data_IF_908536455238
#
_entry.id   IF_908536455238
#
_cell.length_a   1.000
_cell.length_b   1.000
_cell.length_c   1.000
_cell.angle_alpha   90.00
_cell.angle_beta   90.00
_cell.angle_gamma   90.00
#
_symmetry.space_group_name_H-M   'P 1'
#
loop_
_entity.id
_entity.type
_entity.pdbx_description
1 polymer ?
#
# COMPACT_ATOMS: atom_id res chain seq x y z
N UNK A 1 30.14 -41.91 0.55
CA UNK A 1 29.97 -40.85 -0.60
C UNK A 1 30.76 -40.55 -0.85
N UNK A 2 30.69 -40.39 -2.37
CA UNK A 2 32.15 -39.74 -3.02
C UNK A 2 31.63 -38.09 -3.38
N UNK A 3 33.31 -37.57 -4.00
CA UNK A 3 33.41 -36.25 -3.76
C UNK A 3 32.93 -35.49 -2.66
N UNK A 4 33.44 -36.12 -1.45
CA UNK A 4 33.45 -34.97 -0.27
C UNK A 4 34.55 -34.39 0.26
N UNK A 5 34.72 -33.07 0.35
CA UNK A 5 35.99 -32.51 0.61
C UNK A 5 36.23 -32.43 1.86
N UNK A 6 37.67 -33.25 1.92
CA UNK A 6 38.47 -33.27 3.13
C UNK A 6 39.30 -32.80 3.40
N UNK A 7 39.60 -31.60 4.51
CA UNK A 7 40.79 -31.21 4.49
C UNK A 7 41.04 -30.47 6.28
N UNK A 8 42.58 -30.20 6.32
CA UNK A 8 42.96 -30.00 8.09
C UNK A 8 42.74 -28.34 7.62
N UNK A 9 42.01 -28.03 8.71
CA UNK A 9 41.60 -26.56 8.94
C UNK A 9 42.86 -25.81 9.15
N UNK A 10 42.75 -24.57 8.42
CA UNK A 10 43.70 -23.52 8.33
C UNK A 10 45.06 -23.96 7.49
N UNK A 11 45.00 -25.74 7.12
CA UNK A 11 46.32 -25.79 6.52
C UNK A 11 46.10 -25.55 4.90
N UNK A 12 46.88 -26.10 3.58
CA UNK A 12 47.29 -26.35 2.82
C UNK A 12 47.07 -28.13 2.26
N UNK A 13 46.63 -29.05 3.48
CA UNK A 13 46.13 -30.71 3.74
C UNK A 13 44.90 -30.57 3.38
N UNK A 14 44.60 -31.56 2.42
CA UNK A 14 43.34 -32.03 1.67
C UNK A 14 43.37 -32.79 0.89
N UNK A 15 41.98 -33.46 0.55
CA UNK A 15 41.69 -34.07 -0.62
C UNK A 15 39.96 -34.72 -0.84
N UNK A 16 39.78 -35.42 -1.56
CA UNK A 16 38.02 -35.67 -1.69
C UNK A 16 38.30 -37.39 -1.89
N UNK A 17 36.98 -37.60 -1.04
CA UNK A 17 36.78 -39.09 -1.58
C UNK A 17 36.45 -39.81 -2.31
N UNK A 18 36.91 -41.11 -2.90
CA UNK A 18 36.58 -41.92 -3.80
C UNK A 18 34.97 -42.45 -3.75
N UNK A 19 34.84 -42.93 -4.73
CA UNK A 19 33.19 -43.61 -4.94
C UNK A 19 32.74 -44.05 -3.67
N UNK A 20 33.76 -45.25 -3.03
CA UNK A 20 33.39 -45.92 -1.45
C UNK A 20 33.49 -45.13 -0.37
N UNK A 21 34.03 -43.79 -0.70
CA UNK A 21 34.03 -42.79 0.51
C UNK A 21 35.13 -42.66 1.62
N UNK A 22 35.47 -43.42 0.77
CA UNK A 22 37.71 -43.44 1.36
C UNK A 22 38.10 -41.84 1.16
N UNK A 23 38.59 -41.45 2.54
CA UNK A 23 40.01 -40.65 1.80
C UNK A 23 41.42 -40.49 2.14
N UNK A 24 42.07 -39.99 1.68
CA UNK A 24 43.95 -39.80 2.37
C UNK A 24 44.30 -38.59 2.44
N UNK A 25 44.61 -37.85 3.40
CA UNK A 25 45.74 -36.95 3.62
C UNK A 25 46.51 -37.18 4.41
N UNK A 26 47.45 -36.75 3.85
CA UNK A 26 48.84 -36.62 4.21
C UNK A 26 49.74 -35.28 5.34
N UNK A 27 49.74 -35.60 6.37
CA UNK A 27 50.35 -33.76 6.50
C UNK A 27 51.34 -34.49 7.57
N UNK A 28 52.29 -32.93 8.34
CA UNK A 28 53.00 -33.28 9.12
C UNK A 28 52.64 -33.66 10.59
N UNK A 29 52.92 -34.27 11.94
CA UNK A 29 53.15 -34.58 12.72
C UNK A 29 52.30 -33.18 13.74
N UNK A 30 50.96 -33.29 14.24
CA UNK A 30 50.58 -32.27 14.74
C UNK A 30 49.02 -32.64 15.31
N UNK A 31 48.74 -31.53 16.22
CA UNK A 31 46.70 -31.36 16.19
C UNK A 31 46.18 -30.42 15.36
N UNK A 32 45.24 -30.76 14.44
CA UNK A 32 44.74 -30.58 13.58
C UNK A 32 42.92 -30.49 14.15
N UNK A 33 42.66 -29.49 13.07
CA UNK A 33 41.51 -29.91 12.85
C UNK A 33 40.49 -30.63 11.74
N UNK A 34 40.24 -31.76 11.55
CA UNK A 34 39.87 -32.64 10.26
C UNK A 34 38.25 -32.17 10.24
N UNK A 35 38.26 -31.01 8.98
CA UNK A 35 36.67 -31.02 8.14
C UNK A 35 36.30 -31.08 6.92
N UNK A 36 35.39 -32.09 7.47
CA UNK A 36 34.44 -32.40 6.15
C UNK A 36 33.02 -31.76 5.46
N UNK A 37 33.17 -31.67 4.04
CA UNK A 37 32.18 -31.30 3.96
C UNK A 37 32.03 -31.59 2.38
N UNK A 38 30.46 -31.51 1.95
CA UNK A 38 29.59 -31.52 0.48
C UNK A 38 28.29 -31.28 0.47
N UNK A 39 28.44 -30.67 -0.85
CA UNK A 39 27.31 -30.27 -1.33
C UNK A 39 25.85 -31.12 -0.36
N UNK A 40 25.16 -30.27 -0.34
CA UNK A 40 23.54 -30.48 0.60
C UNK A 40 23.88 -31.38 1.79
N UNK A 41 24.90 -31.82 2.55
CA UNK A 41 25.37 -32.01 3.91
C UNK A 41 25.77 -31.43 5.06
N UNK A 42 25.31 -31.16 6.15
CA UNK A 42 26.49 -30.30 7.44
C UNK A 42 27.79 -30.69 7.28
N UNK A 43 28.97 -29.82 7.07
CA UNK A 43 29.94 -29.31 7.41
C UNK A 43 30.05 -29.96 8.75
N UNK A 44 31.07 -31.11 8.92
CA UNK A 44 31.80 -31.36 9.96
C UNK A 44 32.83 -31.29 10.18
N UNK A 45 33.31 -31.04 11.78
CA UNK A 45 34.69 -30.76 12.13
C UNK A 45 35.40 -31.46 13.20
N UNK A 46 35.99 -32.47 12.89
CA UNK A 46 36.88 -33.53 14.65
C UNK A 46 37.99 -33.00 14.84
N UNK A 47 38.49 -32.59 15.78
CA UNK A 47 39.96 -32.84 16.55
C UNK A 47 40.52 -34.15 15.95
N UNK A 48 41.77 -34.30 15.31
CA UNK A 48 42.46 -35.07 15.12
C UNK A 48 43.84 -34.99 15.07
N UNK A 49 44.83 -35.91 16.12
CA UNK A 49 46.29 -35.78 16.00
C UNK A 49 46.89 -36.37 15.36
N UNK A 50 47.89 -36.09 14.50
CA UNK A 50 48.75 -36.80 13.92
C UNK A 50 50.04 -37.31 14.70
N UNK A 51 50.72 -38.35 14.38
CA UNK A 51 51.71 -38.99 15.16
C UNK A 51 52.90 -39.54 13.54
N UNK A 52 53.92 -39.38 14.17
CA UNK A 52 54.81 -39.29 12.92
C UNK A 52 55.07 -40.90 12.59
N UNK A 53 54.66 -41.48 11.76
CA UNK A 53 54.98 -42.74 10.75
C UNK A 53 53.48 -43.40 11.08
N UNK A 54 52.38 -43.05 11.81
CA UNK A 54 51.22 -43.67 12.00
C UNK A 54 50.57 -43.19 10.83
N UNK A 55 49.57 -44.16 10.90
CA UNK A 55 48.10 -43.91 10.05
C UNK A 55 47.06 -43.70 11.30
N UNK A 56 46.55 -42.84 11.19
CA UNK A 56 45.15 -42.63 11.88
C UNK A 56 43.51 -43.06 11.01
N UNK A 57 42.73 -44.17 11.39
CA UNK A 57 41.71 -43.66 10.86
C UNK A 57 40.54 -42.81 11.62
N UNK A 58 40.35 -42.19 10.82
CA UNK A 58 39.03 -41.50 11.47
C UNK A 58 37.80 -41.39 9.97
N UNK A 59 36.66 -41.89 10.86
CA UNK A 59 35.49 -41.86 10.29
C UNK A 59 34.51 -40.57 11.09
N UNK A 60 34.07 -40.29 9.58
CA UNK A 60 32.86 -39.35 9.74
C UNK A 60 32.02 -39.23 9.08
N UNK A 61 30.72 -39.18 10.05
CA UNK A 61 29.40 -39.44 9.56
C UNK A 61 29.05 -38.18 8.77
N UNK A 62 28.64 -37.87 8.00
CA UNK A 62 27.79 -36.49 7.78
C UNK A 62 25.91 -36.99 7.09
N UNK A 63 25.56 -36.06 7.86
CA UNK A 63 23.70 -36.00 7.99
C UNK A 63 23.34 -35.30 6.60
N UNK A 64 22.63 -35.45 5.99
CA UNK A 64 21.96 -34.58 5.01
C UNK A 64 21.66 -32.95 5.57
N UNK A 65 22.28 -32.37 5.30
CA UNK A 65 21.64 -30.98 5.27
C UNK A 65 20.43 -30.83 4.25
N UNK A 66 19.39 -30.88 5.29
CA UNK A 66 17.86 -30.87 4.81
C UNK A 66 17.89 -29.19 5.34
N UNK A 67 18.57 -28.62 4.44
CA UNK A 67 17.93 -27.32 4.27
C UNK A 67 16.67 -27.00 4.21
N UNK A 68 16.21 -27.36 4.92
CA UNK A 68 14.74 -26.52 5.33
C UNK A 68 15.36 -25.37 4.92
N UNK A 69 15.70 -24.59 3.79
CA UNK A 69 15.42 -23.40 3.30
C UNK A 69 14.88 -22.79 4.40
N UNK A 70 15.33 -22.35 5.23
CA UNK A 70 14.81 -20.86 6.04
C UNK A 70 14.65 -20.08 4.50
N UNK A 71 13.70 -20.39 4.41
CA UNK A 71 12.79 -19.17 3.35
C UNK A 71 13.82 -18.25 3.28
N UNK A 72 14.90 -18.04 2.41
CA UNK A 72 15.42 -16.74 1.75
C UNK A 72 14.63 -16.16 2.07
N UNK A 73 13.95 -15.81 3.03
CA UNK A 73 12.85 -14.39 3.13
C UNK A 73 14.17 -13.03 2.59
N UNK A 74 14.02 -13.57 1.16
CA UNK A 74 14.50 -12.42 0.83
C UNK A 74 13.31 -11.61 0.81
N UNK A 75 13.29 -10.73 1.66
CA UNK A 75 12.19 -9.85 2.09
C UNK A 75 11.66 -9.34 0.15
N UNK A 76 11.06 -10.04 0.00
CA UNK A 76 10.34 -10.12 -1.39
C UNK A 76 9.36 -8.84 -1.13
N UNK A 77 10.15 -7.69 -1.51
CA UNK A 77 9.39 -6.05 -1.57
C UNK A 77 7.59 -7.00 -2.07
N UNK A 78 7.02 -6.19 -0.77
CA UNK A 78 5.37 -6.74 -1.09
C UNK A 78 4.93 -6.80 -2.67
N UNK A 79 5.71 -6.23 -3.21
CA UNK A 79 5.58 -5.77 -4.68
C UNK A 79 6.14 -6.81 -5.41
N UNK A 80 7.31 -7.67 -5.44
CA UNK A 80 7.86 -8.79 -5.61
C UNK A 80 6.74 -10.04 -5.54
N UNK A 81 6.23 -10.04 -4.13
CA UNK A 81 5.12 -11.24 -3.98
C UNK A 81 3.82 -10.91 -4.58
N UNK A 82 3.50 -10.35 -4.79
CA UNK A 82 2.32 -9.46 -5.99
C UNK A 82 2.54 -10.16 -7.33
N UNK A 83 3.35 -9.96 -8.03
CA UNK A 83 4.25 -10.30 -9.13
C UNK A 83 4.41 -11.86 -9.25
N UNK A 84 4.37 -12.62 -8.22
CA UNK A 84 4.51 -13.80 -7.86
C UNK A 84 3.26 -14.88 -7.78
N UNK A 85 2.07 -13.96 -7.45
CA UNK A 85 0.78 -14.58 -7.30
C UNK A 85 0.53 -15.55 -8.63
N UNK A 86 -0.69 -16.23 -8.67
CA UNK A 86 -1.49 -17.31 -9.46
C UNK A 86 -2.53 -15.82 -9.65
N UNK A 87 -2.84 -14.74 -9.43
CA UNK A 87 -3.63 -13.57 -10.02
C UNK A 87 -3.15 -12.76 -10.75
N UNK A 88 -4.20 -12.40 -11.80
CA UNK A 88 -3.59 -11.33 -12.83
C UNK A 88 -3.80 -9.90 -11.63
N UNK A 89 -2.07 -9.78 -10.65
CA UNK A 89 -2.12 -8.41 -10.47
C UNK A 89 -0.68 -8.14 -10.92
N UNK A 90 -0.96 -6.55 -10.54
CA UNK A 90 0.14 -5.44 -10.55
C UNK A 90 0.68 -5.12 -8.98
N UNK A 91 1.55 -4.65 -8.76
CA UNK A 91 1.75 -3.76 -7.82
C UNK A 91 2.88 -2.56 -8.31
N UNK A 92 2.24 -1.24 -7.91
CA UNK A 92 2.87 -0.15 -7.99
C UNK A 92 3.41 0.02 -6.89
N UNK A 93 4.40 0.36 -6.95
CA UNK A 93 5.56 0.79 -5.63
C UNK A 93 5.86 2.12 -5.24
N UNK A 94 5.42 2.80 -4.59
CA UNK A 94 5.35 4.19 -4.17
C UNK A 94 6.42 4.84 -3.91
N UNK A 95 7.35 4.31 -3.72
CA UNK A 95 8.49 4.97 -2.96
C UNK A 95 9.50 6.02 -4.00
N UNK A 96 9.15 5.56 -5.21
CA UNK A 96 10.13 7.23 -5.85
C UNK A 96 8.81 8.04 -6.40
N UNK A 97 7.73 7.55 -5.78
CA UNK A 97 6.74 8.59 -5.64
C UNK A 97 6.67 9.85 -4.02
N UNK A 98 7.16 9.10 -3.52
CA UNK A 98 7.25 9.63 -1.57
C UNK A 98 8.34 11.20 -1.72
N UNK A 99 7.94 11.47 -1.08
CA UNK A 99 8.08 13.19 -0.85
C UNK A 99 8.18 14.01 -1.93
N UNK A 100 6.89 13.45 -2.37
CA UNK A 100 6.53 14.74 -3.84
C UNK A 100 5.31 15.06 -3.50
N UNK A 101 4.45 16.50 -4.24
CA UNK A 101 2.94 17.06 -4.03
C UNK A 101 2.37 15.55 -4.67
N UNK A 102 2.45 14.77 -4.85
CA UNK A 102 1.81 13.63 -5.72
C UNK A 102 1.00 13.34 -5.23
N UNK A 103 -0.61 12.38 -5.61
CA UNK A 103 -1.73 11.25 -4.78
C UNK A 103 -1.41 10.60 -5.07
N UNK A 104 -2.54 9.80 -4.73
CA UNK A 104 -2.56 8.45 -4.77
C UNK A 104 -3.12 7.92 -6.17
N UNK A 105 -4.22 8.72 -7.12
CA UNK A 105 -4.20 8.88 -8.05
C UNK A 105 -2.97 8.83 -9.07
N UNK A 106 -2.61 9.60 -8.68
CA UNK A 106 -1.11 9.79 -9.51
C UNK A 106 -0.30 8.40 -9.53
N UNK A 107 -0.01 7.50 -8.45
CA UNK A 107 0.57 5.99 -8.52
C UNK A 107 -0.07 5.99 -9.45
N UNK A 108 -1.42 5.76 -9.45
CA UNK A 108 -2.74 4.39 -10.14
C UNK A 108 -2.63 4.74 -11.04
N UNK A 109 -2.13 5.47 -11.85
CA UNK A 109 -1.92 5.47 -13.38
C UNK A 109 -0.76 5.10 -13.89
N UNK A 110 0.09 4.79 -13.13
CA UNK A 110 1.12 3.94 -13.66
C UNK A 110 0.90 2.15 -13.47
N UNK A 111 -0.29 2.00 -13.23
CA UNK A 111 -1.09 0.63 -13.32
C UNK A 111 -1.53 0.49 -14.67
N UNK A 112 -1.02 -0.73 -15.82
CA UNK A 112 -1.33 -1.14 -16.96
C UNK A 112 -3.20 -1.09 -16.73
N UNK A 113 -3.84 -0.83 -18.13
CA UNK A 113 -5.08 -0.82 -17.96
C UNK A 113 -6.15 0.26 -16.90
N UNK A 114 -5.49 0.65 -15.60
CA UNK A 114 -5.66 2.13 -15.51
C UNK A 114 -6.10 3.29 -16.21
N UNK A 115 -7.32 3.70 -16.12
CA UNK A 115 -7.70 5.24 -16.73
C UNK A 115 -8.23 6.14 -15.30
N UNK A 116 -7.25 7.49 -15.18
CA UNK A 116 -8.29 8.58 -14.25
C UNK A 116 -8.51 9.30 -14.94
N UNK A 117 -9.51 10.10 -14.89
CA UNK A 117 -10.05 11.37 -15.21
C UNK A 117 -10.39 12.19 -14.47
N UNK A 118 -9.86 13.27 -13.95
CA UNK A 118 -10.56 14.17 -12.90
C UNK A 118 -10.93 15.19 -13.66
N UNK A 119 -11.99 15.84 -13.30
CA UNK A 119 -12.72 17.09 -13.79
C UNK A 119 -11.98 18.67 -13.77
N UNK A 120 -11.19 18.68 -12.99
CA UNK A 120 -10.89 19.99 -12.23
C UNK A 120 -9.76 20.03 -11.37
N UNK A 121 -9.32 21.01 -10.54
CA UNK A 121 -8.42 21.52 -9.65
C UNK A 121 -8.38 20.57 -8.50
N UNK A 122 -7.54 20.59 -7.58
CA UNK A 122 -7.35 19.81 -6.13
C UNK A 122 -9.39 19.43 -5.54
N UNK A 123 -9.49 18.01 -5.11
CA UNK A 123 -10.58 17.76 -4.34
C UNK A 123 -11.91 17.68 -5.69
N UNK A 124 -11.38 17.79 -6.87
CA UNK A 124 -12.09 17.80 -7.99
C UNK A 124 -12.90 16.09 -8.03
N UNK A 125 -14.06 15.79 -9.12
CA UNK A 125 -14.30 14.45 -9.11
C UNK A 125 -14.15 14.01 -9.91
N UNK A 126 -13.31 12.66 -9.62
CA UNK A 126 -11.97 11.92 -9.93
C UNK A 126 -13.28 10.49 -10.74
N UNK A 127 -12.96 10.25 -11.97
CA UNK A 127 -13.74 8.96 -12.19
C UNK A 127 -12.21 7.79 -12.72
N UNK A 128 -12.80 6.73 -12.09
CA UNK A 128 -11.54 5.40 -11.91
C UNK A 128 -12.14 4.30 -13.03
N UNK A 129 -11.45 4.09 -13.84
CA UNK A 129 -11.71 2.86 -14.95
C UNK A 129 -10.55 1.99 -14.56
N UNK A 130 -10.42 0.73 -14.07
CA UNK A 130 -9.86 -0.45 -14.60
C UNK A 130 -10.22 -1.77 -15.33
N UNK A 131 -9.25 -1.89 -16.85
CA UNK A 131 -9.60 -2.47 -17.87
C UNK A 131 -11.47 -2.32 -18.72
N UNK A 132 -11.95 -0.73 -18.60
CA UNK A 132 -12.96 -0.55 -18.70
C UNK A 132 -14.14 -0.19 -18.11
N UNK A 133 -13.80 -1.19 -16.72
CA UNK A 133 -15.10 -1.16 -15.60
C UNK A 133 -14.59 0.01 -14.40
N UNK A 134 -16.02 0.40 -13.87
CA UNK A 134 -15.88 1.99 -13.54
C UNK A 134 -16.97 1.90 -12.04
N UNK A 135 -16.77 2.97 -11.15
CA UNK A 135 -17.70 3.13 -10.39
C UNK A 135 -17.74 1.41 -9.21
N UNK A 136 -18.85 1.01 -8.94
CA UNK A 136 -19.15 -0.29 -8.06
C UNK A 136 -18.28 -1.36 -8.79
N UNK A 137 -18.19 -1.52 -9.99
CA UNK A 137 -17.00 -2.87 -10.13
C UNK A 137 -15.82 -2.50 -9.82
N UNK A 138 -15.60 -1.53 -9.62
CA UNK A 138 -13.94 -1.57 -9.00
C UNK A 138 -13.69 -1.04 -7.61
N UNK A 139 -13.72 -1.83 -6.89
CA UNK A 139 -13.66 -2.32 -4.85
C UNK A 139 -11.86 -1.22 -4.83
N UNK A 140 -12.09 -0.59 -3.92
CA UNK A 140 -10.83 0.08 -3.39
C UNK A 140 -10.60 -0.46 -0.91
N UNK A 141 -9.39 -1.00 -1.19
CA UNK A 141 -9.28 -1.13 -0.43
C UNK A 141 -8.30 -0.47 0.65
N UNK A 142 -7.88 -0.26 1.79
CA UNK A 142 -6.87 0.14 2.51
C UNK A 142 -6.51 -1.50 3.52
N UNK A 143 -5.61 -1.74 3.50
CA UNK A 143 -4.92 -3.11 4.32
C UNK A 143 -5.53 -4.08 4.32
N UNK A 144 -6.42 -4.34 2.99
CA UNK A 144 -7.27 -5.15 3.38
C UNK A 144 -8.91 -4.75 4.01
N UNK A 145 -9.16 -3.66 4.51
CA UNK A 145 -10.27 -2.98 4.62
C UNK A 145 -10.74 -2.15 3.51
N UNK A 146 -12.36 -2.62 3.19
CA UNK A 146 -12.73 -2.11 1.92
C UNK A 146 -13.41 -0.41 2.13
N UNK A 147 -13.20 0.48 1.45
CA UNK A 147 -13.44 1.73 1.19
C UNK A 147 -14.68 1.86 0.84
N UNK A 148 -15.76 1.10 1.12
CA UNK A 148 -17.01 1.51 0.14
C UNK A 148 -17.73 2.54 0.95
N UNK A 149 -18.28 3.70 0.80
CA UNK A 149 -19.33 4.55 0.77
C UNK A 149 -18.79 5.79 2.16
N UNK A 150 -17.37 5.58 1.55
CA UNK A 150 -16.43 6.88 2.48
C UNK A 150 -16.30 8.41 1.66
N UNK A 151 -17.66 8.20 0.76
CA UNK A 151 -17.62 9.89 0.16
C UNK A 151 -16.55 10.34 -0.57
N UNK A 152 -16.70 11.73 -1.07
CA UNK A 152 -15.72 12.42 -1.78
C UNK A 152 -14.49 13.21 -0.59
N UNK A 153 -15.21 12.91 0.53
CA UNK A 153 -13.98 13.56 1.68
C UNK A 153 -12.84 12.91 1.99
N UNK A 154 -13.10 11.56 1.29
CA UNK A 154 -11.97 10.48 1.34
C UNK A 154 -11.23 10.00 -0.30
N UNK A 155 -11.46 10.42 -1.04
CA UNK A 155 -11.15 9.89 -2.58
C UNK A 155 -9.54 10.07 -2.62
N UNK A 156 -9.25 8.98 -4.09
CA UNK A 156 -7.75 8.84 -3.83
C UNK A 156 -7.15 9.73 -4.64
N UNK A 157 -7.14 10.68 -5.04
CA UNK A 157 -6.87 12.03 -5.60
C UNK A 157 -6.40 13.06 -4.43
N UNK A 158 -6.98 12.98 -2.94
CA UNK A 158 -6.67 13.60 -1.92
C UNK A 158 -5.91 13.27 -1.03
N UNK A 159 -5.71 11.76 -1.25
CA UNK A 159 -5.01 11.05 -0.15
C UNK A 159 -3.38 11.63 -1.10
N UNK A 160 -2.36 11.95 0.00
CA UNK A 160 -0.80 12.03 -0.61
C UNK A 160 -0.71 10.62 -0.46
N UNK A 161 0.34 10.65 -1.59
CA UNK A 161 1.26 9.47 -2.03
C UNK A 161 1.83 8.37 -1.02
N UNK A 162 2.72 9.56 0.11
CA UNK A 162 3.37 9.31 0.84
C UNK A 162 2.51 8.11 1.87
N UNK A 163 1.21 8.37 1.96
CA UNK A 163 0.09 7.46 2.58
C UNK A 163 0.41 5.91 2.90
N UNK A 164 1.14 5.42 1.21
CA UNK A 164 1.05 3.91 1.24
C UNK A 164 2.86 3.56 0.53
N UNK A 165 2.61 2.76 1.07
CA UNK A 165 4.42 2.02 0.75
C UNK A 165 3.46 1.17 -0.95
N UNK A 166 3.12 0.92 -1.02
CA UNK A 166 2.55 0.17 -2.32
C UNK A 166 1.31 0.13 -3.05
N UNK A 167 0.73 -0.27 -3.64
CA UNK A 167 -0.52 0.09 -4.30
C UNK A 167 -0.84 -1.27 -5.22
N UNK A 168 -1.38 -2.43 -4.97
CA UNK A 168 -1.87 -3.61 -5.57
C UNK A 168 -3.41 -3.46 -6.60
N UNK A 169 -2.92 -3.93 -7.41
CA UNK A 169 -4.31 -3.74 -8.47
C UNK A 169 -4.54 -5.34 -9.25
N UNK A 170 -5.67 -5.92 -8.61
CA UNK A 170 -6.12 -7.00 -8.95
C UNK A 170 -6.98 -6.46 -9.95
N UNK A 171 -6.57 -7.86 -11.06
CA UNK A 171 -7.89 -7.58 -12.12
C UNK A 171 -8.81 -8.76 -12.69
N UNK A 172 -9.68 -9.30 -12.64
CA UNK A 172 -10.62 -9.84 -13.11
C UNK A 172 -10.89 -10.62 -11.76
N UNK A 173 -9.83 -12.29 -11.45
CA UNK A 173 -10.11 -12.75 -10.78
C UNK A 173 -9.25 -12.37 -9.45
N UNK A 174 -9.69 -11.77 -7.86
CA UNK A 174 -9.54 -11.35 -6.90
C UNK A 174 -8.92 -12.31 -5.99
N UNK A 175 -8.19 -11.97 -5.06
CA UNK A 175 -8.65 -13.16 -4.10
C UNK A 175 -9.88 -13.20 -2.74
N UNK A 176 -10.04 -14.14 -2.57
CA UNK A 176 -11.15 -14.98 -1.44
C UNK A 176 -11.01 -13.40 -0.26
N UNK A 177 -10.07 -13.13 0.35
CA UNK A 177 -10.05 -11.91 1.30
C UNK A 177 -10.58 -10.57 0.68
N UNK A 178 -11.06 -10.39 -0.44
CA UNK A 178 -11.70 -9.15 -0.75
C UNK A 178 -12.99 -8.55 -1.25
N UNK A 179 -13.85 -10.72 -0.89
CA UNK A 179 -14.87 -10.47 -1.55
C UNK A 179 -15.41 -11.24 -2.95
N UNK A 180 -16.58 -11.16 -3.06
CA UNK A 180 -16.95 -11.77 -4.49
C UNK A 180 -17.15 -10.56 -5.50
N UNK A 181 -17.85 -9.44 -5.38
CA UNK A 181 -18.62 -8.66 -6.06
C UNK A 181 -17.71 -7.30 -6.45
N UNK A 182 -16.62 -7.87 -6.96
CA UNK A 182 -15.54 -7.00 -7.32
C UNK A 182 -14.98 -7.57 -8.92
N UNK A 183 -16.51 -7.30 -9.44
CA UNK A 183 -16.34 -7.86 -10.77
C UNK A 183 -15.35 -7.05 -12.02
N UNK A 184 -14.94 -6.12 -11.72
CA UNK A 184 -13.47 -5.42 -12.89
C UNK A 184 -12.70 -5.22 -11.90
N UNK A 185 -12.39 -5.68 -11.24
CA UNK A 185 -11.14 -5.65 -9.66
C UNK A 185 -11.18 -5.00 -8.31
N UNK A 186 -9.84 -4.96 -8.10
CA UNK A 186 -9.76 -4.82 -6.62
C UNK A 186 -8.39 -3.97 -6.65
N UNK A 187 -8.70 -2.55 -6.07
CA UNK A 187 -7.21 -1.34 -6.00
C UNK A 187 -7.09 -2.42 -4.24
N UNK A 188 -5.76 -2.44 -3.72
CA UNK A 188 -5.55 -2.88 -2.26
C UNK A 188 -4.98 -1.91 -2.07
N UNK A 189 -4.79 -0.59 -1.10
CA UNK A 189 -3.85 0.40 -0.99
C UNK A 189 -2.96 -0.27 0.96
N UNK A 190 -1.49 -0.44 0.18
CA UNK A 190 -1.05 -1.38 1.31
C UNK A 190 -0.22 -0.03 2.04
N UNK A 191 -0.33 0.47 3.64
CA UNK A 191 0.24 1.05 4.42
C UNK A 191 1.63 0.42 4.90
N UNK A 192 2.53 1.10 5.15
CA UNK A 192 3.25 0.93 6.06
C UNK A 192 3.36 0.12 6.91
N UNK A 193 4.12 -1.26 7.35
CA UNK A 193 3.71 -2.74 7.72
C UNK A 193 5.09 -2.92 8.00
N UNK A 194 6.45 -2.19 7.71
CA UNK A 194 7.70 -2.19 8.49
C UNK A 194 7.79 -1.64 10.18
N UNK A 195 8.11 -3.06 10.76
CA UNK A 195 7.75 -3.14 12.05
C UNK A 195 9.13 -2.15 12.68
N UNK A 196 9.59 -1.21 12.79
CA UNK A 196 10.12 0.00 13.95
C UNK A 196 9.40 0.29 15.22
N UNK A 197 10.90 0.37 15.63
CA UNK A 197 10.16 0.81 17.32
C UNK A 197 9.07 1.96 17.41
N UNK A 198 9.98 3.28 16.45
CA UNK A 198 9.18 4.22 16.11
C UNK A 198 9.31 4.72 14.55
N UNK A 199 8.45 5.79 14.16
CA UNK A 199 8.58 6.37 12.82
C UNK A 199 7.72 7.34 13.17
N UNK A 200 8.49 8.70 12.52
CA UNK A 200 7.59 9.87 12.28
C UNK A 200 7.62 9.84 10.58
N UNK A 201 7.05 10.58 9.75
CA UNK A 201 7.20 11.13 8.25
C UNK A 201 6.11 12.29 8.27
N UNK A 202 6.58 13.65 7.96
CA UNK A 202 5.55 14.55 7.73
C UNK A 202 6.06 15.48 6.20
N UNK A 203 5.20 15.70 6.14
CA UNK A 203 5.07 16.80 4.57
C UNK A 203 4.52 17.69 4.66
N UNK A 204 4.90 19.08 4.16
CA UNK A 204 3.79 19.99 3.82
C UNK A 204 4.46 20.64 2.19
N UNK A 205 3.32 21.12 1.78
CA UNK A 205 3.88 21.73 0.36
C UNK A 205 2.65 22.60 0.22
N UNK A 206 3.63 23.67 -0.79
CA UNK A 206 2.87 24.54 -0.79
C UNK A 206 3.18 25.20 -2.45
N UNK A 207 1.82 25.26 -3.47
CA UNK A 207 1.92 25.25 -4.62
C UNK A 207 0.81 26.56 -5.17
N UNK A 208 0.92 26.55 -6.54
CA UNK A 208 0.18 27.33 -7.27
C UNK A 208 -1.65 27.51 -6.53
N UNK A 209 -2.26 28.23 -6.80
CA UNK A 209 -3.39 28.47 -6.37
C UNK A 209 -3.87 28.54 -5.05
N UNK A 210 -2.89 28.93 -3.99
CA UNK A 210 -2.95 29.03 -2.83
C UNK A 210 -3.23 27.13 -2.09
N UNK A 211 -2.33 26.10 -3.04
CA UNK A 211 -2.25 24.94 -2.83
C UNK A 211 -1.68 24.80 -1.53
N UNK A 212 -2.12 24.36 -0.54
CA UNK A 212 -1.03 23.78 0.53
C UNK A 212 -1.94 22.14 1.05
N UNK A 213 -0.61 21.36 1.37
CA UNK A 213 -0.77 20.02 1.43
C UNK A 213 0.15 19.58 3.08
N UNK A 214 -0.57 19.00 3.47
CA UNK A 214 0.01 18.02 4.97
C UNK A 214 0.02 17.41 5.05
N UNK A 215 0.53 16.49 5.05
CA UNK A 215 0.63 14.85 5.86
C UNK A 215 1.90 14.81 7.08
N UNK A 216 1.34 13.80 7.96
CA UNK A 216 1.75 13.37 9.35
C UNK A 216 1.79 12.29 9.33
N UNK A 217 2.70 11.16 9.47
CA UNK A 217 2.15 9.67 9.95
C UNK A 217 3.14 9.27 10.72
N UNK A 218 2.84 8.98 12.04
CA UNK A 218 3.72 8.38 13.10
C UNK A 218 2.97 7.40 13.53
N UNK A 219 4.00 6.32 14.08
CA UNK A 219 3.55 5.29 14.76
C UNK A 219 4.70 4.60 15.68
N UNK A 220 4.48 3.27 16.53
CA UNK A 220 5.24 2.88 17.16
C UNK A 220 4.74 1.61 17.37
N UNK A 221 5.64 0.53 17.55
CA UNK A 221 5.38 -0.79 18.25
C UNK A 221 6.59 -1.15 19.37
N UNK A 222 5.61 -1.31 20.38
CA UNK A 222 6.28 -1.97 21.84
C UNK A 222 6.96 -3.22 21.84
N UNK A 223 8.26 -3.79 22.41
CA UNK A 223 8.66 -5.11 22.97
C UNK A 223 7.47 -5.98 23.04
N UNK A 224 6.74 -5.39 23.46
CA UNK A 224 5.34 -6.98 23.99
C UNK A 224 4.36 -6.34 23.01
N UNK A 225 4.18 -6.29 21.94
CA UNK A 225 3.72 -6.17 20.48
C UNK A 225 2.48 -5.35 20.46
N UNK A 226 2.11 -4.33 21.41
CA UNK A 226 1.42 -3.29 21.16
C UNK A 226 0.95 -2.19 20.41
N UNK A 227 0.93 -1.98 19.65
CA UNK A 227 1.42 -0.65 18.20
C UNK A 227 0.12 -0.03 18.00
N UNK A 228 0.69 1.20 18.09
CA UNK A 228 -0.51 2.15 17.86
C UNK A 228 0.24 3.05 15.87
N UNK A 229 -0.85 3.51 15.54
CA UNK A 229 -0.56 4.45 13.73
C UNK A 229 -1.66 5.51 14.14
N UNK A 230 -1.27 6.44 13.61
CA UNK A 230 -1.87 7.46 13.39
C UNK A 230 -1.15 7.93 11.84
N UNK A 231 -2.36 8.16 10.83
CA UNK A 231 -1.95 9.24 9.77
C UNK A 231 -2.59 10.05 9.89
N UNK A 232 -2.50 11.23 9.28
CA UNK A 232 -3.28 12.69 9.06
C UNK A 232 -2.83 13.21 7.96
N UNK A 233 -3.87 13.93 7.30
CA UNK A 233 -3.39 14.66 6.03
C UNK A 233 -4.18 15.96 5.93
N UNK A 234 -4.19 17.11 4.99
CA UNK A 234 -5.02 17.88 4.76
C UNK A 234 -4.69 18.71 3.47
N UNK A 235 -5.61 18.81 3.16
CA UNK A 235 -5.49 19.43 1.37
C UNK A 235 -6.35 20.59 1.83
N UNK A 236 -5.79 21.91 1.08
CA UNK A 236 -6.74 23.47 0.69
C UNK A 236 -6.40 23.90 -0.78
N UNK A 237 -7.22 24.36 -1.08
CA UNK A 237 -6.55 24.96 -2.34
C UNK A 237 -7.74 26.27 -2.95
N UNK A 238 -7.77 27.55 -3.39
CA UNK A 238 -8.68 28.18 -4.06
C UNK A 238 -8.88 27.55 -5.23
N UNK A 239 -8.29 26.91 -5.93
CA UNK A 239 -8.52 26.69 -7.32
C UNK A 239 -8.98 27.75 -7.82
N UNK A 240 -8.11 28.74 -7.96
CA UNK A 240 -8.38 30.12 -8.86
C UNK A 240 -7.92 29.97 -9.98
N UNK A 241 -7.77 28.71 -10.81
CA UNK A 241 -6.79 28.78 -12.13
C UNK A 241 -7.91 30.11 -13.51
N UNK A 242 -7.04 29.91 -14.29
CA UNK A 242 -7.87 30.40 -15.64
C UNK A 242 -8.50 29.38 -16.68
N UNK A 243 -9.74 29.45 -17.13
CA UNK A 243 -10.28 28.45 -18.06
C UNK A 243 -10.30 29.52 -19.42
N UNK A 244 -10.74 28.60 -20.60
CA UNK A 244 -11.53 29.51 -21.34
C UNK A 244 -12.44 28.88 -21.30
N UNK A 245 -13.88 29.97 -21.37
CA UNK A 245 -15.01 29.44 -21.28
C UNK A 245 -15.73 30.69 -21.83
N UNK A 246 -16.84 30.23 -22.62
CA UNK A 246 -18.24 30.80 -22.98
C UNK A 246 -18.68 31.58 -21.69
N UNK A 247 -18.96 32.86 -21.89
CA UNK A 247 -19.25 33.79 -20.76
C UNK A 247 -20.45 34.74 -21.82
N UNK A 248 -21.37 34.99 -20.66
CA UNK A 248 -22.57 35.72 -21.07
C UNK A 248 -22.59 37.03 -21.48
N UNK A 249 -23.34 37.27 -22.36
CA UNK A 249 -22.70 38.59 -22.88
C UNK A 249 -24.23 39.65 -21.78
N UNK A 250 -23.59 40.25 -20.71
CA UNK A 250 -24.73 41.30 -20.00
C UNK A 250 -25.90 42.25 -21.13
N UNK A 251 -25.51 42.43 -22.28
CA UNK A 251 -26.12 43.18 -22.93
C UNK A 251 -27.36 42.32 -23.64
N UNK A 252 -26.88 41.31 -23.76
CA UNK A 252 -27.97 40.46 -24.93
C UNK A 252 -28.42 39.29 -23.97
N UNK A 253 -27.98 38.59 -22.86
CA UNK A 253 -28.40 37.52 -22.28
C UNK A 253 -27.68 36.82 -22.51
N UNK A 254 -27.39 36.33 -23.86
CA UNK A 254 -26.69 35.22 -24.43
C UNK A 254 -25.52 34.72 -24.34
N UNK A 255 -25.51 33.48 -24.42
CA UNK A 255 -24.14 32.87 -24.13
C UNK A 255 -23.97 32.18 -25.88
N UNK A 256 -22.63 32.87 -25.91
CA UNK A 256 -22.02 32.61 -27.84
C UNK A 256 -21.10 31.41 -27.24
N UNK A 257 -21.61 29.94 -27.46
CA UNK A 257 -20.78 28.81 -26.80
C UNK A 257 -19.29 28.54 -28.06
N UNK A 258 -19.05 29.64 -29.18
CA UNK A 258 -18.12 29.33 -30.16
C UNK A 258 -17.09 30.44 -29.51
N UNK A 259 -17.49 31.57 -28.88
CA UNK A 259 -16.35 32.74 -28.62
C UNK A 259 -16.42 32.34 -26.77
N UNK A 260 -15.11 31.71 -27.05
CA UNK A 260 -14.35 31.84 -25.46
C UNK A 260 -13.50 32.72 -25.12
N UNK A 261 -13.64 32.89 -23.86
CA UNK A 261 -12.85 33.89 -23.02
C UNK A 261 -11.72 33.15 -22.07
N UNK A 262 -10.75 33.46 -21.69
CA UNK A 262 -10.20 33.32 -20.80
C UNK A 262 -10.43 34.27 -19.63
N UNK A 263 -11.27 33.50 -18.68
CA UNK A 263 -11.58 33.75 -16.76
C UNK A 263 -10.93 33.14 -16.10
N UNK A 264 -10.78 33.87 -14.75
CA UNK A 264 -10.54 33.40 -13.42
C UNK A 264 -11.50 32.56 -12.92
N UNK A 265 -11.32 31.36 -12.46
CA UNK A 265 -12.47 30.59 -11.63
C UNK A 265 -12.05 31.35 -9.94
N UNK A 266 -13.35 31.66 -9.47
CA UNK A 266 -13.78 32.39 -7.92
C UNK A 266 -14.53 31.62 -6.99
N UNK A 267 -14.99 30.47 -7.45
CA UNK A 267 -16.24 30.13 -6.41
C UNK A 267 -15.86 28.59 -7.02
N UNK A 268 -14.59 28.29 -5.94
CA UNK A 268 -13.84 26.63 -6.56
C UNK A 268 -13.07 26.30 -5.34
N UNK A 269 -13.00 27.06 -3.83
CA UNK A 269 -12.48 26.47 -2.77
C UNK A 269 -12.52 25.04 -2.47
N UNK A 270 -11.28 24.08 -2.41
CA UNK A 270 -11.28 23.10 -1.52
C UNK A 270 -10.97 22.68 -0.35
N UNK A 271 -11.04 22.35 0.92
CA UNK A 271 -10.49 22.01 1.96
C UNK A 271 -10.93 20.44 2.18
N UNK A 272 -9.79 19.72 3.15
CA UNK A 272 -10.33 18.30 3.36
C UNK A 272 -8.92 18.14 4.30
N UNK A 273 -9.64 17.15 5.12
CA UNK A 273 -8.84 17.12 6.39
C UNK A 273 -9.29 15.42 6.49
N UNK A 274 -8.37 14.62 6.70
CA UNK A 274 -8.36 13.06 7.67
C UNK A 274 -7.55 12.93 8.58
N UNK A 275 -8.10 11.76 9.28
CA UNK A 275 -7.26 11.16 9.95
C UNK A 275 -7.38 9.55 10.20
N UNK A 276 -6.64 8.65 10.11
CA UNK A 276 -6.47 7.44 10.08
C UNK A 276 -5.74 7.16 11.34
N UNK A 277 -6.17 6.37 12.33
CA UNK A 277 -5.84 5.81 13.56
C UNK A 277 -6.52 4.59 13.51
N UNK A 278 -5.08 3.46 13.97
CA UNK A 278 -5.17 2.27 14.62
C UNK A 278 -3.88 2.11 15.52
N UNK A 279 -4.92 0.89 16.67
CA UNK A 279 -4.37 0.63 17.92
C UNK A 279 -4.49 -1.12 17.76
N UNK A 280 -3.54 -1.58 18.49
CA UNK A 280 -3.89 -3.00 18.61
C UNK A 280 -2.64 -3.71 19.14
N UNK A 281 -2.50 -5.17 18.82
CA UNK A 281 -1.18 -6.13 18.78
C UNK A 281 -1.24 -6.56 17.91
N UNK A 282 0.11 -7.37 17.78
CA UNK A 282 0.74 -8.29 16.97
C UNK A 282 1.86 -9.14 17.44
N UNK A 283 1.79 -10.21 16.59
CA UNK A 283 2.90 -11.37 17.54
C UNK A 283 2.08 -11.78 18.88
N UNK A 284 0.93 -12.10 18.61
CA UNK A 284 0.63 -12.54 19.94
C UNK A 284 0.57 -13.94 19.67
N UNK A 285 0.44 -15.29 20.52
CA UNK A 285 -0.11 -16.85 20.53
C UNK A 285 -1.72 -16.91 19.97
N UNK A 286 -2.87 -15.81 19.96
CA UNK A 286 -3.68 -15.92 19.62
C UNK A 286 -3.72 -15.43 18.90
N UNK A 287 -3.27 -14.32 18.03
CA UNK A 287 -3.25 -13.09 17.36
C UNK A 287 -2.36 -13.54 16.14
N UNK A 288 -1.54 -12.86 14.88
CA UNK A 288 -0.42 -12.27 14.27
C UNK A 288 -0.60 -10.97 14.57
N UNK A 289 -1.98 -10.40 14.51
CA UNK A 289 -2.22 -9.24 13.99
C UNK A 289 -3.74 -8.90 14.62
N UNK A 290 -4.37 -8.12 15.91
CA UNK A 290 -5.52 -7.66 15.99
C UNK A 290 -5.13 -6.35 15.76
N UNK A 291 -6.33 -5.07 15.49
CA UNK A 291 -6.17 -4.37 15.18
C UNK A 291 -7.86 -3.40 15.32
N UNK A 292 -7.46 -2.23 16.35
CA UNK A 292 -8.73 -1.68 15.83
C UNK A 292 -8.81 -0.65 15.17
N UNK A 293 -9.11 0.17 13.80
CA UNK A 293 -9.01 1.59 12.96
C UNK A 293 -9.97 2.17 13.47
N UNK A 294 -9.75 3.33 13.12
CA UNK A 294 -11.12 4.24 12.67
C UNK A 294 -10.36 5.40 11.98
N UNK A 295 -11.56 5.97 10.60
CA UNK A 295 -11.29 6.58 9.76
C UNK A 295 -12.10 7.95 10.13
N UNK A 296 -11.41 9.23 9.97
CA UNK A 296 -12.17 10.30 9.97
C UNK A 296 -12.63 11.38 8.94
N UNK A 297 -13.00 11.55 8.33
CA UNK A 297 -12.80 12.38 7.00
C UNK A 297 -13.74 13.84 7.28
N UNK A 298 -13.23 15.06 6.82
CA UNK A 298 -14.04 16.08 6.50
C UNK A 298 -13.62 16.89 5.37
N UNK A 299 -14.90 17.50 4.51
CA UNK A 299 -14.41 18.12 3.34
C UNK A 299 -15.25 19.15 3.29
N UNK A 300 -15.01 20.34 2.69
CA UNK A 300 -15.69 21.53 2.20
C UNK A 300 -15.02 22.20 0.61
N UNK A 301 -16.14 22.06 0.02
CA UNK A 301 -16.08 22.28 -1.31
C UNK A 301 -17.31 23.14 -2.27
N UNK A 302 -16.72 24.22 -2.32
CA UNK A 302 -17.12 25.43 -3.43
C UNK A 302 -17.58 24.66 -4.86
N UNK A 303 -18.54 25.34 -5.30
CA UNK A 303 -18.98 24.87 -7.00
C UNK A 303 -19.18 25.58 -7.47
N UNK A 304 -18.05 25.83 -8.30
CA UNK A 304 -18.43 27.13 -9.28
C UNK A 304 -19.34 26.82 -10.15
N UNK A 305 -19.27 25.59 -10.96
CA UNK A 305 -20.00 25.20 -12.32
C UNK A 305 -20.27 24.00 -11.89
N UNK A 306 -21.58 23.43 -12.79
CA UNK A 306 -22.02 22.29 -12.80
C UNK A 306 -21.43 20.97 -13.91
N UNK A 307 -21.50 20.57 -14.93
CA UNK A 307 -20.74 19.64 -15.39
C UNK A 307 -20.81 20.17 -16.96
N UNK A 308 -21.15 21.61 -17.02
CA UNK A 308 -21.06 22.68 -18.05
C UNK A 308 -20.67 23.54 -17.27
N UNK A 309 -19.36 24.00 -17.90
CA UNK A 309 -18.62 25.10 -17.56
C UNK A 309 -19.46 26.65 -17.59
N UNK A 310 -19.91 26.88 -18.42
CA UNK A 310 -21.00 28.12 -18.75
C UNK A 310 -22.00 28.42 -18.12
N UNK A 311 -22.58 27.39 -17.18
CA UNK A 311 -23.37 27.45 -15.79
C UNK A 311 -22.69 28.08 -14.82
N UNK A 312 -22.64 29.15 -14.32
CA UNK A 312 -21.95 29.73 -13.20
C UNK A 312 -23.04 29.66 -11.88
N UNK A 313 -22.20 29.03 -10.46
CA UNK A 313 -23.06 28.62 -9.73
C UNK A 313 -22.53 29.76 -8.78
N UNK A 314 -22.68 30.97 -7.90
CA UNK A 314 -22.27 31.98 -7.16
C UNK A 314 -21.88 31.22 -5.39
N UNK A 315 -23.01 30.68 -4.76
CA UNK A 315 -23.06 30.25 -3.30
C UNK A 315 -23.16 28.69 -3.70
N UNK A 316 -23.03 28.09 -4.56
CA UNK A 316 -22.89 26.37 -4.47
C UNK A 316 -22.45 26.17 -3.99
N UNK A 317 -22.28 25.70 -2.70
CA UNK A 317 -21.30 24.65 -2.10
C UNK A 317 -21.42 23.12 -1.36
N UNK A 318 -20.18 22.19 -1.00
CA UNK A 318 -20.88 21.07 -0.76
C UNK A 318 -19.62 20.95 0.82
N UNK A 319 -20.64 20.05 1.85
CA UNK A 319 -19.98 19.39 2.86
C UNK A 319 -20.40 18.17 3.00
N UNK A 320 -18.97 17.45 3.78
CA UNK A 320 -19.07 16.02 3.93
C UNK A 320 -17.98 15.53 5.09
N UNK A 321 -18.67 14.78 5.70
CA UNK A 321 -17.49 14.38 6.87
C UNK A 321 -18.17 12.57 7.01
N UNK A 322 -16.99 11.90 7.49
CA UNK A 322 -17.15 10.41 7.08
C UNK A 322 -16.40 9.85 8.30
N UNK A 323 -17.04 8.60 8.87
CA UNK A 323 -16.44 8.33 10.26
C UNK A 323 -16.77 6.29 9.81
N UNK A 324 -15.48 6.05 10.03
CA UNK A 324 -15.50 4.54 9.46
C UNK A 324 -14.44 3.68 10.46
N UNK A 325 -14.94 3.32 11.78
CA UNK A 325 -14.61 2.42 12.77
C UNK A 325 -14.26 1.26 12.15
N UNK A 326 -12.95 0.58 12.23
CA UNK A 326 -13.24 -1.20 11.73
C UNK A 326 -12.18 -1.97 12.91
N UNK A 327 -12.11 -3.13 12.31
CA UNK A 327 -11.26 -4.16 13.01
C UNK A 327 -10.46 -5.34 12.34
N UNK A 328 -9.48 -5.32 12.23
CA UNK A 328 -8.40 -6.63 11.54
C UNK A 328 -8.28 -7.47 12.33
N UNK A 329 -8.51 -8.48 12.59
CA UNK A 329 -7.93 -9.96 12.95
C UNK A 329 -7.15 -10.85 12.01
N UNK A 330 -6.05 -11.12 12.22
CA UNK A 330 -5.33 -12.08 11.09
C UNK A 330 -4.78 -13.02 12.57
N UNK A 331 -4.32 -14.48 11.87
CA UNK A 331 -4.04 -15.70 12.90
C UNK A 331 -4.05 -16.52 11.66
N UNK A 332 -2.40 -16.60 11.41
CA UNK A 332 -2.79 -18.23 11.01
C UNK A 332 -2.25 -19.25 11.49
N UNK A 333 -2.57 -20.84 11.26
CA UNK A 333 -2.59 -22.51 11.85
C UNK A 333 -3.51 -22.07 13.69
N UNK A 334 -4.46 -21.15 13.40
CA UNK A 334 -5.27 -20.60 14.69
C UNK A 334 -5.71 -21.67 15.24
N UNK A 335 -5.93 -23.13 14.65
CA UNK A 335 -6.75 -24.53 15.78
C UNK A 335 -5.45 -25.43 15.16
N UNK A 336 -5.45 -25.37 13.95
CA UNK A 336 -4.49 -26.78 13.41
C UNK A 336 -3.52 -25.76 11.86
N UNK A 337 -2.94 -26.74 11.88
CA UNK A 337 -1.69 -26.41 10.47
C UNK A 337 -2.21 -26.30 9.49
N UNK A 338 -2.10 -25.32 8.78
CA UNK A 338 -2.63 -24.61 7.43
C UNK A 338 -4.26 -24.21 7.71
N UNK A 339 -4.81 -23.92 8.80
CA UNK A 339 -5.86 -23.23 9.03
C UNK A 339 -5.78 -21.56 9.00
N UNK A 340 -6.37 -20.59 8.02
CA UNK A 340 -5.68 -19.41 8.63
C UNK A 340 -7.00 -18.44 8.60
N UNK A 341 -7.17 -17.89 9.48
CA UNK A 341 -8.08 -16.86 9.49
C UNK A 341 -8.07 -15.50 9.23
N UNK A 342 -8.79 -14.57 8.80
CA UNK A 342 -8.67 -13.60 8.18
C UNK A 342 -9.99 -12.52 9.05
N UNK A 343 -10.46 -11.92 9.91
CA UNK A 343 -11.59 -11.06 9.74
C UNK A 343 -11.03 -9.76 10.06
N UNK A 344 -12.27 -9.56 8.85
CA UNK A 344 -12.48 -7.82 8.77
C UNK A 344 -13.77 -7.13 8.83
N UNK A 345 -13.72 -6.56 9.73
CA UNK A 345 -15.11 -5.54 10.05
C UNK A 345 -14.53 -4.31 10.09
N UNK A 346 -15.87 -3.79 9.40
CA UNK A 346 -15.94 -2.04 9.54
C UNK A 346 -17.70 -1.83 9.29
N UNK A 347 -17.76 -0.41 9.91
CA UNK A 347 -18.92 0.30 9.69
C UNK A 347 -18.64 1.40 9.43
N UNK A 348 -19.13 2.16 8.14
CA UNK A 348 -19.24 3.33 7.87
C UNK A 348 -20.65 4.21 7.38
N UNK A 349 -20.30 5.72 7.97
CA UNK A 349 -21.34 6.36 8.70
C UNK A 349 -20.42 7.72 7.67
N UNK A 350 -21.34 7.78 6.49
CA UNK A 350 -21.19 9.03 5.42
C UNK A 350 -22.08 9.82 5.30
N UNK A 351 -21.91 11.33 5.78
CA UNK A 351 -23.04 12.55 5.40
C UNK A 351 -22.45 13.32 4.34
N UNK A 352 -22.78 13.72 3.41
CA UNK A 352 -23.03 15.06 2.46
C UNK A 352 -23.85 15.64 2.32
N UNK A 353 -23.73 17.05 2.53
CA UNK A 353 -24.70 18.16 2.15
C UNK A 353 -24.10 18.96 1.30
N UNK A 354 -25.33 18.93 0.36
CA UNK A 354 -25.47 19.78 -0.72
C UNK A 354 -26.03 21.28 -0.53
N UNK A 355 -25.34 21.94 -0.90
CA UNK A 355 -26.01 23.59 -0.28
C UNK A 355 -26.32 24.36 -1.89
N UNK A 356 -27.04 24.54 -2.56
CA UNK A 356 -27.88 25.29 -3.47
C UNK A 356 -29.18 26.20 -3.19
N UNK A 357 -29.26 27.16 -2.71
CA UNK A 357 -29.99 28.12 -2.26
C UNK A 357 -30.48 28.64 -3.59
N UNK A 358 -30.14 28.95 -4.68
CA UNK A 358 -30.83 29.11 -5.91
C UNK A 358 -31.74 28.32 -6.12
N UNK A 359 -31.42 26.54 -6.40
CA UNK A 359 -32.48 25.76 -6.37
C UNK A 359 -33.81 25.82 -5.63
N UNK A 360 -33.64 26.36 -4.77
CA UNK A 360 -34.76 26.19 -3.15
C UNK A 360 -35.66 27.73 -4.25
N UNK A 361 -35.08 28.53 -4.13
CA UNK A 361 -36.10 29.82 -4.69
C UNK A 361 -36.92 29.59 -5.96
N UNK A 362 -36.25 28.98 -6.84
CA UNK A 362 -36.60 28.80 -8.17
C UNK A 362 -38.26 27.17 -7.82
N UNK A 363 -37.75 26.22 -6.65
CA UNK A 363 -38.93 26.01 -6.66
C UNK A 363 -40.05 25.82 -5.91
N UNK A 364 -39.90 27.08 -5.03
CA UNK A 364 -40.78 27.66 -4.20
C UNK A 364 -41.86 28.32 -5.17
N UNK A 365 -41.36 29.20 -6.60
CA UNK A 365 -42.31 29.85 -6.90
C UNK A 365 -43.09 28.91 -8.25
N UNK A 366 -42.42 27.85 -8.05
CA UNK A 366 -43.27 27.19 -8.96
C UNK A 366 -44.12 26.43 -8.49
N UNK A 367 -44.21 25.89 -7.01
CA UNK A 367 -45.45 25.44 -6.14
C UNK A 367 -46.54 26.68 -6.29
N UNK A 368 -46.41 27.88 -6.54
CA UNK A 368 -47.38 28.95 -6.31
C UNK A 368 -48.55 29.01 -7.37
N UNK A 369 -47.78 28.50 -8.59
CA UNK A 369 -48.56 28.92 -9.84
C UNK A 369 -49.52 27.42 -10.31
#
# INVERSE_FOLDING_TARGET
>A
MDFATVYLKGTGYGGITNQEGIYHVSAPAGDYTLVVSAVGYKTVEKPVTLVRGQRVRQNVTITPETQQLDEVTVVSTGVSRVKRSAFNAVAVDTKELQNTTRNLSDALTKAPGMKLRESGGVGSDMQLMLDGFSGKHVKVFIDGVPQEGVGSSFALNNIPVNFADRIEVYKGVVPVGFGTDAIGGVINIVTNKKRRRWFLDASYSYGSFNTHKSNVHFGQTFKNGFTYEINAFQNYSDNDYRIDSPVEDFETGRIDRDKKVRVRRFNDTYHNEAIIGKVGVIDKKWADRLMFGFTYSNMYQDVQTGVRQDIVYGQKHRKGHSLMPSLEYNKRNLFAKGLDVVLTVNYNKNLTTNVDTACLLYTSDAADE
#
